data_IF_421052116565
#
_entry.id   IF_421052116565
#
_cell.length_a   1.000
_cell.length_b   1.000
_cell.length_c   1.000
_cell.angle_alpha   90.00
_cell.angle_beta   90.00
_cell.angle_gamma   90.00
#
_symmetry.space_group_name_H-M   'P 1'
#
loop_
_entity.id
_entity.type
_entity.pdbx_description
1 polymer ?
#
# COMPACT_ATOMS: atom_id res chain seq x y z
N UNK A 1 -29.45 6.50 -5.72
CA UNK A 1 -27.94 5.85 -5.05
C UNK A 1 -26.79 6.84 -5.46
N UNK A 2 -26.70 8.21 -4.96
CA UNK A 2 -25.47 9.23 -5.37
C UNK A 2 -25.30 9.86 -4.64
N UNK A 3 -25.67 9.60 -2.83
CA UNK A 3 -25.00 10.71 -1.83
C UNK A 3 -23.85 9.86 -1.12
N UNK A 4 -23.40 8.52 -1.01
CA UNK A 4 -22.15 7.61 -0.17
C UNK A 4 -21.13 7.77 -0.96
N UNK A 5 -21.11 8.14 -2.41
CA UNK A 5 -19.56 8.86 -3.11
C UNK A 5 -19.15 10.33 -2.42
N UNK A 6 -20.20 11.22 -2.02
CA UNK A 6 -19.66 12.63 -2.03
C UNK A 6 -18.73 13.13 -0.35
N UNK A 7 -19.16 11.73 0.40
CA UNK A 7 -18.60 11.77 1.87
C UNK A 7 -17.34 11.66 2.10
N UNK A 8 -17.05 9.83 0.89
CA UNK A 8 -15.52 10.13 0.87
C UNK A 8 -14.96 10.83 0.46
N UNK A 9 -14.71 11.70 -0.55
CA UNK A 9 -13.80 12.78 -0.87
C UNK A 9 -13.81 13.95 -0.27
N UNK A 10 -14.84 13.84 0.64
CA UNK A 10 -14.45 15.20 1.70
C UNK A 10 -14.18 14.96 2.86
N UNK A 11 -12.49 15.07 2.51
CA UNK A 11 -11.45 15.01 3.54
C UNK A 11 -10.20 14.71 3.17
N UNK A 12 -10.16 14.93 1.40
CA UNK A 12 -8.50 15.41 1.18
C UNK A 12 -8.14 16.35 1.02
N UNK A 13 -8.30 17.50 1.82
CA UNK A 13 -7.59 18.71 1.96
C UNK A 13 -5.52 18.27 1.81
N UNK A 14 -4.75 18.91 0.47
CA UNK A 14 -3.96 18.25 0.30
C UNK A 14 -3.30 18.88 1.69
N UNK A 15 -2.90 18.34 2.86
CA UNK A 15 -1.87 18.60 4.03
C UNK A 15 -0.60 19.04 3.18
N UNK A 16 0.00 19.91 2.87
CA UNK A 16 1.30 20.30 2.62
C UNK A 16 1.94 19.40 3.00
N UNK A 17 2.99 18.97 3.01
CA UNK A 17 4.05 18.04 3.52
C UNK A 17 4.56 19.09 4.80
N UNK A 18 4.36 19.03 6.11
CA UNK A 18 4.15 19.34 7.41
C UNK A 18 6.03 19.68 7.03
N UNK A 19 6.09 20.83 6.99
CA UNK A 19 7.27 21.44 6.84
C UNK A 19 8.28 21.14 7.89
N UNK A 20 9.43 20.17 7.47
CA UNK A 20 10.24 19.49 8.48
C UNK A 20 9.99 18.11 8.05
N UNK A 21 9.55 17.10 7.34
CA UNK A 21 8.80 15.74 7.16
C UNK A 21 9.49 15.30 5.96
N UNK A 22 10.19 14.30 5.74
CA UNK A 22 10.18 13.63 4.35
C UNK A 22 9.20 12.39 4.42
N UNK A 23 8.50 12.44 2.83
CA UNK A 23 7.94 11.11 2.35
C UNK A 23 8.35 10.43 1.56
N UNK A 24 8.16 9.01 1.90
CA UNK A 24 8.28 7.95 0.81
C UNK A 24 7.09 7.38 0.22
N UNK A 25 7.03 6.66 -0.89
CA UNK A 25 5.93 5.91 -1.49
C UNK A 25 6.60 4.81 -1.78
N UNK A 26 6.12 3.64 -1.25
CA UNK A 26 6.31 2.60 -2.21
C UNK A 26 5.18 1.50 -2.43
N UNK A 27 5.66 1.13 -3.55
CA UNK A 27 4.33 -0.24 -3.92
C UNK A 27 4.68 -1.44 -4.36
N UNK A 28 4.14 -2.68 -4.05
CA UNK A 28 4.32 -3.52 -3.76
C UNK A 28 3.22 -4.65 -4.56
N UNK A 29 3.39 -5.56 -5.43
CA UNK A 29 2.34 -6.28 -5.98
C UNK A 29 2.40 -7.74 -5.35
N UNK A 30 1.50 -7.96 -4.67
CA UNK A 30 1.19 -9.62 -4.27
C UNK A 30 0.66 -10.25 -4.96
N UNK A 31 1.11 -11.28 -5.90
CA UNK A 31 0.71 -12.28 -6.71
C UNK A 31 0.27 -13.59 -6.06
N UNK A 32 -1.27 -13.66 -5.70
CA UNK A 32 -1.70 -15.45 -6.02
C UNK A 32 -0.51 -16.40 -6.40
N UNK A 33 0.24 -16.87 -4.80
CA UNK A 33 0.52 -18.58 -5.52
C UNK A 33 -0.09 -19.40 -6.41
N UNK A 34 0.26 -19.66 -7.72
CA UNK A 34 -0.80 -20.60 -8.45
C UNK A 34 -0.35 -21.80 -8.00
N UNK A 35 0.85 -22.21 -7.25
CA UNK A 35 1.03 -23.72 -6.48
C UNK A 35 2.02 -23.59 -5.67
N UNK A 36 1.34 -23.73 -4.27
CA UNK A 36 2.25 -23.77 -3.05
C UNK A 36 1.23 -22.87 -2.10
N UNK A 37 1.51 -23.29 -0.59
CA UNK A 37 1.01 -22.46 0.64
C UNK A 37 1.67 -21.64 1.07
N UNK A 38 2.90 -21.24 0.68
CA UNK A 38 3.78 -20.49 1.23
C UNK A 38 3.93 -18.97 0.90
N UNK A 39 3.55 -17.85 1.80
CA UNK A 39 3.40 -16.56 2.14
C UNK A 39 4.39 -15.67 1.76
N UNK A 40 4.82 -15.98 0.19
CA UNK A 40 6.24 -15.10 -0.13
C UNK A 40 5.84 -13.66 -0.45
N UNK A 41 5.11 -13.56 -0.81
CA UNK A 41 4.31 -11.69 -1.16
C UNK A 41 4.49 -11.01 0.52
N UNK A 42 3.85 -11.80 1.44
CA UNK A 42 3.68 -10.99 2.84
C UNK A 42 5.21 -10.74 3.29
N UNK A 43 6.17 -11.59 2.93
CA UNK A 43 7.31 -11.71 3.42
C UNK A 43 8.33 -10.49 2.77
N UNK A 44 8.24 -10.22 1.37
CA UNK A 44 8.65 -9.31 0.83
C UNK A 44 7.62 -7.47 0.98
N UNK A 45 6.44 -7.72 1.55
CA UNK A 45 5.86 -6.44 1.95
C UNK A 45 6.57 -6.34 3.28
N UNK A 46 6.91 -7.55 4.20
CA UNK A 46 7.77 -7.17 5.37
C UNK A 46 9.06 -6.78 5.39
N UNK A 47 9.68 -7.00 4.20
CA UNK A 47 11.15 -6.86 3.92
C UNK A 47 11.61 -5.02 3.95
N UNK A 48 9.97 -4.66 3.34
CA UNK A 48 9.90 -3.25 2.21
C UNK A 48 9.55 -2.27 3.44
N UNK A 49 8.10 -2.38 4.62
CA UNK A 49 8.14 -2.60 6.03
C UNK A 49 9.27 -1.59 6.38
N UNK A 50 10.42 -3.05 6.98
CA UNK A 50 11.54 -3.21 8.06
C UNK A 50 12.43 -2.38 7.13
N UNK A 51 12.34 -2.20 6.36
CA UNK A 51 13.55 -1.12 5.56
C UNK A 51 13.72 -0.06 5.61
N UNK A 52 12.32 0.38 5.66
CA UNK A 52 11.89 2.09 5.35
C UNK A 52 11.89 2.14 7.57
N UNK A 53 11.69 1.35 7.67
CA UNK A 53 11.93 1.05 9.42
C UNK A 53 13.24 1.22 9.76
N UNK A 54 14.06 0.80 9.25
CA UNK A 54 15.67 0.94 9.73
C UNK A 54 15.97 2.28 9.21
N UNK A 55 15.54 2.64 7.91
CA UNK A 55 16.20 3.78 7.92
C UNK A 55 15.49 5.39 8.86
N UNK A 56 14.81 4.93 9.77
CA UNK A 56 13.98 5.91 10.51
C UNK A 56 12.59 6.83 10.01
N UNK A 57 11.90 5.76 8.53
CA UNK A 57 10.54 5.95 8.36
C UNK A 57 9.57 5.49 9.43
N UNK A 58 8.05 5.95 9.27
CA UNK A 58 7.36 5.32 10.17
C UNK A 58 6.30 5.33 8.86
N UNK A 59 5.59 4.23 8.99
CA UNK A 59 4.54 3.61 8.20
C UNK A 59 3.55 4.87 8.49
N UNK A 60 3.15 5.80 7.44
CA UNK A 60 1.82 6.76 7.59
C UNK A 60 0.49 5.59 7.57
N UNK A 61 0.18 5.61 6.20
CA UNK A 61 -0.85 4.80 5.58
C UNK A 61 -0.73 3.94 4.52
N UNK A 62 -1.31 2.83 4.63
CA UNK A 62 -1.29 1.73 3.31
C UNK A 62 -2.44 1.40 2.65
N UNK A 63 -2.56 1.61 1.75
CA UNK A 63 -3.85 1.31 0.54
C UNK A 63 -3.19 -0.08 0.10
N UNK A 64 -4.57 -0.98 0.02
CA UNK A 64 -4.41 -2.01 -1.12
C UNK A 64 -5.54 -1.98 -1.91
N UNK A 65 -5.60 -2.36 -2.78
CA UNK A 65 -6.54 -2.55 -3.79
C UNK A 65 -6.06 -4.12 -4.91
N UNK A 66 -7.03 -4.74 -4.44
CA UNK A 66 -7.49 -6.17 -5.38
C UNK A 66 -7.93 -6.06 -6.75
N UNK A 67 -7.37 -6.69 -7.61
CA UNK A 67 -8.06 -7.06 -9.02
C UNK A 67 -8.13 -8.31 -9.13
N UNK A 68 -9.06 -8.91 -8.90
CA UNK A 68 -9.86 -10.02 -9.35
C UNK A 68 -9.31 -10.64 -10.65
N UNK A 69 -9.19 -11.76 -10.92
CA UNK A 69 -8.77 -12.50 -12.37
C UNK A 69 -10.21 -12.82 -12.91
N UNK A 70 -9.67 -11.99 -14.43
CA UNK A 70 -10.93 -12.51 -15.29
C UNK A 70 -10.62 -13.53 -16.59
N UNK A 71 -10.23 -14.97 -16.01
CA UNK A 71 -9.89 -15.78 -16.90
C UNK A 71 -9.34 -16.92 -16.40
N UNK A 72 -9.25 -18.03 -16.62
CA UNK A 72 -8.87 -19.76 -16.67
C UNK A 72 -7.36 -20.02 -16.53
N UNK A 73 -6.76 -18.66 -15.75
CA UNK A 73 -5.68 -18.84 -15.31
C UNK A 73 -4.79 -17.88 -14.77
N UNK A 74 -5.38 -16.54 -14.76
CA UNK A 74 -5.35 -15.58 -13.52
C UNK A 74 -5.59 -15.62 -12.45
N UNK A 75 -4.42 -15.18 -11.35
CA UNK A 75 -4.87 -15.37 -9.75
C UNK A 75 -5.01 -14.01 -9.47
N UNK A 76 -6.04 -13.72 -8.37
CA UNK A 76 -5.62 -12.42 -7.51
C UNK A 76 -4.74 -11.62 -7.43
N UNK A 77 -4.63 -10.25 -7.68
CA UNK A 77 -3.17 -9.66 -7.52
C UNK A 77 -3.73 -8.54 -6.47
N UNK A 78 -3.07 -8.46 -5.44
CA UNK A 78 -3.38 -7.48 -4.24
C UNK A 78 -1.91 -6.40 -4.64
N UNK A 79 -2.79 -5.10 -4.84
CA UNK A 79 -1.07 -3.77 -5.44
C UNK A 79 -1.45 -3.30 -3.58
N UNK A 80 -0.43 -3.55 -2.97
CA UNK A 80 -0.17 -2.34 -2.19
C UNK A 80 0.58 -1.40 -1.99
N UNK A 81 -0.06 0.10 -2.03
CA UNK A 81 1.02 1.14 -1.69
C UNK A 81 1.07 1.86 -0.12
N UNK A 82 2.03 1.55 -0.19
CA UNK A 82 2.46 2.40 1.05
C UNK A 82 3.23 4.14 1.22
N UNK A 83 2.43 4.66 2.33
CA UNK A 83 3.35 6.19 2.42
C UNK A 83 4.17 6.11 3.76
N UNK A 84 5.14 5.98 3.86
CA UNK A 84 6.42 6.20 4.74
C UNK A 84 6.69 7.58 4.91
N UNK A 85 6.65 7.99 6.36
CA UNK A 85 7.08 9.26 6.89
C UNK A 85 8.08 9.61 7.60
N UNK A 86 9.36 10.20 7.60
CA UNK A 86 10.38 10.70 8.72
C UNK A 86 10.55 12.34 8.82
N UNK A 87 10.70 12.84 10.26
CA UNK A 87 10.90 14.07 10.19
C UNK A 87 12.43 14.59 9.74
N UNK A 88 13.00 15.62 9.26
CA UNK A 88 14.38 15.76 8.84
C UNK A 88 15.09 16.18 10.24
#
# INVERSE_FOLDING_TARGET
>A
MARAQADAVAGAQPRPAQNGWNYVVLQVVLKEKFFGTGSGNLTELENVINRQAALGFRLHTITTSSSGSTGFGGGDRIQATMVFERAT
#
